data_IF_308498012400
#
_entry.id   IF_308498012400
#
_cell.length_a   1.000
_cell.length_b   1.000
_cell.length_c   1.000
_cell.angle_alpha   90.00
_cell.angle_beta   90.00
_cell.angle_gamma   90.00
#
_symmetry.space_group_name_H-M   'P 1'
#
loop_
_entity.id
_entity.type
_entity.pdbx_description
1 polymer ?
#
# COMPACT_ATOMS: atom_id res chain seq x y z
N UNK A 1 13.30 -17.14 9.08
CA UNK A 1 12.41 -16.15 9.01
C UNK A 1 11.34 -15.97 7.67
N UNK A 2 10.06 -15.63 8.26
CA UNK A 2 8.66 -15.79 7.24
C UNK A 2 8.60 -14.53 6.39
N UNK A 3 8.08 -14.32 5.07
CA UNK A 3 8.16 -13.47 4.37
C UNK A 3 6.76 -13.12 3.70
N UNK A 4 5.80 -12.33 4.27
CA UNK A 4 4.78 -11.85 3.44
C UNK A 4 4.86 -10.80 2.64
N UNK A 5 3.77 -11.01 1.63
CA UNK A 5 3.72 -9.99 0.14
C UNK A 5 2.17 -9.69 1.05
N UNK A 6 2.36 -8.26 0.44
CA UNK A 6 1.23 -7.04 0.81
C UNK A 6 0.71 -6.38 -0.62
N UNK A 7 -0.50 -6.43 -0.97
CA UNK A 7 -0.92 -5.27 -1.84
C UNK A 7 -0.47 -3.85 -1.67
N UNK A 8 0.34 -3.66 -1.21
CA UNK A 8 1.18 -2.36 -0.85
C UNK A 8 2.58 -2.23 -0.85
N UNK A 9 3.43 -1.32 -2.14
CA UNK A 9 4.62 -1.27 -1.39
C UNK A 9 4.85 0.24 -1.18
N UNK A 10 6.33 0.22 -1.17
CA UNK A 10 7.15 1.60 -1.15
C UNK A 10 6.39 2.66 -2.44
N UNK A 11 5.95 2.41 -3.44
CA UNK A 11 5.16 3.30 -4.34
C UNK A 11 4.29 3.93 -3.71
N UNK A 12 3.34 3.21 -2.81
CA UNK A 12 2.13 4.13 -2.17
C UNK A 12 2.26 4.47 -0.22
N UNK A 13 3.60 3.68 0.24
CA UNK A 13 4.19 3.40 0.94
C UNK A 13 5.33 4.74 1.51
N UNK A 14 5.51 5.81 0.46
CA UNK A 14 6.87 6.04 0.46
C UNK A 14 7.48 6.39 1.88
N UNK A 15 6.69 6.76 2.75
CA UNK A 15 7.66 7.19 4.22
C UNK A 15 8.28 5.53 4.82
N UNK A 16 7.90 4.83 4.08
CA UNK A 16 8.33 3.37 5.13
C UNK A 16 9.68 3.04 4.50
N UNK A 17 10.47 4.62 3.99
CA UNK A 17 11.56 4.20 3.61
C UNK A 17 12.59 5.18 4.85
N UNK A 18 12.30 5.73 6.07
CA UNK A 18 12.63 6.33 6.82
C UNK A 18 11.82 6.04 7.97
N UNK A 19 10.50 5.72 8.06
CA UNK A 19 9.92 5.10 9.30
C UNK A 19 9.24 3.79 9.98
N UNK A 20 9.68 3.15 10.30
CA UNK A 20 9.10 1.87 11.08
C UNK A 20 7.41 2.09 11.69
N UNK A 21 6.69 2.69 10.41
CA UNK A 21 5.10 2.57 10.84
C UNK A 21 4.50 1.33 11.85
N UNK A 22 3.83 1.85 12.84
CA UNK A 22 3.09 0.68 13.46
C UNK A 22 2.01 0.10 12.10
N UNK A 23 2.10 -1.57 12.40
CA UNK A 23 1.08 -1.89 11.29
C UNK A 23 0.31 -2.97 12.48
N UNK A 24 -0.95 -3.11 12.19
CA UNK A 24 -2.19 -4.33 12.84
C UNK A 24 -2.50 -4.92 12.14
N UNK A 25 -3.28 -6.25 12.30
CA UNK A 25 -4.29 -6.74 11.59
C UNK A 25 -5.98 -6.56 11.69
N UNK A 26 -6.43 -6.39 11.06
CA UNK A 26 -7.60 -6.17 11.28
C UNK A 26 -8.83 -7.19 11.70
N UNK A 27 -8.24 -7.61 12.64
CA UNK A 27 -9.18 -9.12 13.11
C UNK A 27 -8.50 -9.36 14.72
N UNK A 28 -9.23 -9.76 15.07
CA UNK A 28 -8.78 -10.07 16.52
C UNK A 28 -7.14 -11.21 16.65
N UNK A 29 -6.31 -10.72 16.98
CA UNK A 29 -4.95 -11.17 17.22
C UNK A 29 -4.68 -12.45 17.87
N UNK A 30 -4.25 -13.23 17.30
CA UNK A 30 -3.67 -14.52 17.48
C UNK A 30 -2.90 -14.37 19.08
N UNK A 31 -2.97 -15.07 19.85
CA UNK A 31 -1.89 -14.44 21.15
C UNK A 31 -0.23 -15.22 20.74
N UNK A 32 -0.57 -15.71 19.42
CA UNK A 32 1.44 -15.82 18.99
C UNK A 32 1.19 -15.63 17.65
N UNK A 33 2.88 -14.44 17.78
CA UNK A 33 3.48 -13.54 16.59
C UNK A 33 4.49 -14.42 16.09
N UNK A 34 4.95 -14.24 15.00
CA UNK A 34 6.50 -14.97 14.93
C UNK A 34 6.83 -13.24 13.97
N UNK A 35 8.27 -13.35 13.94
CA UNK A 35 8.78 -12.27 12.89
C UNK A 35 8.71 -12.53 11.66
N UNK A 36 8.24 -11.85 11.32
CA UNK A 36 8.34 -11.51 9.80
C UNK A 36 9.05 -10.32 8.73
N UNK A 37 9.36 -11.00 7.45
CA UNK A 37 9.78 -9.82 6.45
C UNK A 37 8.72 -8.96 5.89
N UNK A 38 7.57 -8.06 5.17
CA UNK A 38 7.20 -7.87 4.58
C UNK A 38 7.41 -6.73 3.75
N UNK A 39 7.31 -7.04 2.20
CA UNK A 39 7.32 -7.08 1.20
C UNK A 39 6.57 -7.04 0.13
N UNK A 40 6.72 -5.57 -0.26
CA UNK A 40 5.36 -5.28 -1.38
C UNK A 40 5.33 -5.44 -3.21
N UNK A 41 4.29 -5.75 -3.64
CA UNK A 41 3.93 -5.90 -4.85
C UNK A 41 5.16 -5.80 -6.16
N UNK A 42 5.87 -4.50 -6.09
CA UNK A 42 6.72 -3.73 -6.99
C UNK A 42 7.65 -5.15 -7.39
N UNK A 43 8.17 -5.54 -8.42
CA UNK A 43 8.79 -6.53 -8.82
C UNK A 43 10.50 -6.20 -8.72
N UNK A 44 10.62 -5.97 -7.65
CA UNK A 44 12.20 -4.83 -7.32
C UNK A 44 12.53 -5.68 -5.88
N UNK A 45 13.76 -5.50 -5.86
CA UNK A 45 14.52 -6.10 -4.59
C UNK A 45 14.22 -5.07 -3.26
N UNK A 46 13.86 -3.91 -3.97
CA UNK A 46 14.25 -2.59 -2.75
C UNK A 46 12.51 -2.31 -2.53
N UNK A 47 11.75 -3.04 -2.92
CA UNK A 47 10.22 -3.25 -2.36
C UNK A 47 10.30 -4.00 -1.02
N UNK A 48 10.87 -3.16 -0.03
CA UNK A 48 10.51 -4.10 1.31
C UNK A 48 10.04 -2.72 2.22
N UNK A 49 9.00 -3.07 2.67
CA UNK A 49 7.63 -2.24 3.67
C UNK A 49 8.39 -2.28 4.78
N UNK A 50 8.67 -4.04 4.98
CA UNK A 50 9.54 -3.78 6.61
C UNK A 50 10.39 -5.02 6.60
N UNK A 51 11.54 -4.53 7.20
CA UNK A 51 12.82 -5.69 7.51
C UNK A 51 12.78 -6.52 8.83
N UNK A 52 11.52 -5.91 9.48
CA UNK A 52 11.45 -7.34 10.57
C UNK A 52 10.60 -6.79 11.42
N UNK A 53 9.15 -7.21 11.71
CA UNK A 53 7.58 -7.20 12.68
C UNK A 53 7.61 -8.23 13.15
N UNK A 54 7.15 -8.07 14.33
CA UNK A 54 6.43 -9.66 14.89
C UNK A 54 4.85 -9.21 14.65
N UNK A 55 4.21 -9.85 13.91
CA UNK A 55 2.84 -9.74 13.65
C UNK A 55 2.28 -11.70 13.97
N UNK A 56 0.82 -11.29 14.45
CA UNK A 56 -0.16 -12.94 14.62
C UNK A 56 0.09 -13.42 13.05
N UNK A 57 0.19 -14.79 12.76
CA UNK A 57 0.02 -15.83 11.93
C UNK A 57 -0.87 -14.82 10.53
N UNK A 58 -0.58 -14.67 9.75
CA UNK A 58 -0.94 -13.97 8.02
C UNK A 58 -1.82 -15.15 7.41
N UNK A 59 -3.19 -15.14 7.18
CA UNK A 59 -3.38 -15.79 5.48
C UNK A 59 -3.87 -15.24 4.80
N UNK A 60 -3.56 -15.66 3.39
CA UNK A 60 -4.01 -15.03 2.12
C UNK A 60 -5.35 -14.18 2.39
N UNK A 61 -5.94 -13.11 2.54
CA UNK A 61 -7.15 -12.23 2.72
C UNK A 61 -7.35 -11.57 3.59
N UNK A 62 -5.94 -11.69 4.88
CA UNK A 62 -6.02 -10.89 6.08
C UNK A 62 -5.75 -9.75 5.60
N UNK A 63 -6.30 -8.36 6.42
CA UNK A 63 -5.91 -7.00 5.91
C UNK A 63 -4.92 -6.58 7.29
N UNK A 64 -4.34 -5.93 6.19
CA UNK A 64 -3.68 -5.14 7.41
C UNK A 64 -3.75 -3.40 7.28
N UNK A 65 -3.56 -2.94 8.55
CA UNK A 65 -3.67 -1.05 8.98
C UNK A 65 -2.28 -0.53 9.16
N UNK A 66 -1.56 0.24 8.18
CA UNK A 66 -0.70 0.79 8.65
C UNK A 66 -1.26 2.37 9.23
N UNK A 67 -0.51 2.27 10.39
CA UNK A 67 -0.94 3.53 11.40
C UNK A 67 -0.11 4.80 10.90
N UNK A 68 -0.73 6.29 10.83
CA UNK A 68 0.04 6.96 11.12
C UNK A 68 0.85 7.11 9.26
N UNK A 69 0.18 6.66 8.42
CA UNK A 69 0.11 7.32 6.92
C UNK A 69 -0.56 8.84 6.08
N UNK A 70 -0.77 9.36 7.13
CA UNK A 70 -1.62 10.27 6.11
C UNK A 70 -1.20 11.65 5.86
N UNK A 71 0.31 12.11 6.29
CA UNK A 71 1.18 12.68 5.67
C UNK A 71 2.39 12.17 5.13
N UNK A 72 2.46 12.71 4.37
CA UNK A 72 3.95 12.31 3.33
C UNK A 72 3.74 11.39 2.19
N UNK A 73 3.18 10.65 2.27
CA UNK A 73 2.62 9.16 1.54
C UNK A 73 1.63 9.57 0.43
N UNK A 74 0.82 10.40 0.10
CA UNK A 74 0.01 10.95 -0.78
C UNK A 74 0.85 11.65 -1.85
N UNK A 75 1.00 12.35 -0.85
CA UNK A 75 2.45 13.61 -1.71
C UNK A 75 3.54 13.04 -2.64
N UNK A 76 4.03 11.93 -2.07
CA UNK A 76 4.89 11.36 -2.92
C UNK A 76 4.85 9.74 -3.38
N UNK A 77 3.44 9.78 -3.67
CA UNK A 77 3.19 7.82 -3.69
C UNK A 77 3.23 8.72 -5.84
N UNK A 78 3.58 7.04 -6.36
CA UNK A 78 4.48 7.06 -7.85
C UNK A 78 3.42 5.40 -8.49
N UNK A 79 3.27 5.95 -9.24
CA UNK A 79 1.95 4.90 -10.23
C UNK A 79 3.05 3.78 -10.83
N UNK A 80 4.19 3.38 -10.40
CA UNK A 80 5.17 2.25 -10.95
C UNK A 80 3.74 1.06 -10.29
N UNK A 81 4.18 0.44 -11.38
CA UNK A 81 3.42 -1.25 -11.84
C UNK A 81 2.01 -1.01 -11.22
N UNK A 82 1.58 -0.48 -10.29
CA UNK A 82 0.01 -0.46 -9.43
C UNK A 82 -0.20 1.31 -9.77
N UNK A 83 -1.58 1.19 -10.15
CA UNK A 83 -2.27 2.22 -10.34
C UNK A 83 -2.58 2.84 -8.57
N UNK A 84 -2.68 4.35 -8.56
CA UNK A 84 -2.77 5.11 -7.06
C UNK A 84 -4.53 4.53 -6.34
N UNK A 85 -4.59 3.84 -5.39
CA UNK A 85 -5.68 3.58 -4.80
C UNK A 85 -6.74 4.62 -4.76
N UNK A 86 -8.10 4.26 -4.60
CA UNK A 86 -8.58 5.42 -3.82
C UNK A 86 -8.54 5.75 -2.18
N UNK A 87 -9.20 7.18 -1.61
CA UNK A 87 -8.81 7.74 -0.39
C UNK A 87 -10.22 7.25 -0.37
N UNK A 88 -10.35 7.37 1.05
CA UNK A 88 -12.02 7.45 1.59
C UNK A 88 -11.77 8.23 2.72
N UNK A 89 -12.52 9.37 3.44
CA UNK A 89 -13.03 9.83 4.39
C UNK A 89 -14.34 9.23 4.98
N UNK A 90 -13.86 8.50 6.75
CA UNK A 90 -14.82 8.13 7.18
C UNK A 90 -15.24 9.79 8.03
N UNK A 91 -16.67 10.05 8.03
CA UNK A 91 -16.81 11.36 8.49
C UNK A 91 -17.22 10.90 9.85
N UNK A 92 -17.73 12.32 10.65
CA UNK A 92 -18.17 12.03 12.31
C UNK A 92 -19.63 11.16 12.66
N UNK A 93 -20.10 11.27 11.92
CA UNK A 93 -21.40 10.29 11.46
C UNK A 93 -21.14 8.60 11.60
N UNK A 94 -19.51 8.27 11.38
CA UNK A 94 -19.16 7.42 10.68
C UNK A 94 -19.55 6.64 9.08
N UNK A 95 -20.19 7.71 8.47
CA UNK A 95 -20.37 7.44 6.82
C UNK A 95 -18.76 7.74 6.31
N UNK A 96 -19.03 6.62 5.03
CA UNK A 96 -17.92 6.63 4.22
C UNK A 96 -18.36 7.20 2.83
N UNK A 97 -17.47 8.11 2.83
CA UNK A 97 -17.10 9.16 1.69
C UNK A 97 -15.66 8.96 0.75
N UNK A 98 -15.61 8.54 -1.08
CA UNK A 98 -14.49 8.51 -1.83
C UNK A 98 -14.31 9.95 -2.02
N UNK A 99 -13.94 10.10 -1.50
CA UNK A 99 -12.55 11.97 -1.88
C UNK A 99 -11.58 11.53 -2.96
N UNK A 100 -11.57 10.28 -3.09
CA UNK A 100 -10.79 10.37 -3.98
C UNK A 100 -10.70 9.13 -5.18
N UNK A 101 -11.19 9.29 -6.34
CA UNK A 101 -11.08 7.82 -7.02
C UNK A 101 -9.74 7.13 -7.17
N UNK A 102 -9.97 5.71 -7.57
CA UNK A 102 -8.73 4.93 -7.56
C UNK A 102 -8.44 5.58 -9.45
N UNK A 103 -7.33 5.10 -9.64
CA UNK A 103 -6.62 5.67 -10.79
C UNK A 103 -7.04 4.45 -12.23
N UNK A 104 -7.11 4.44 -13.11
CA UNK A 104 -7.57 3.70 -14.53
C UNK A 104 -6.19 3.77 -15.38
N UNK A 105 -5.79 2.92 -15.95
CA UNK A 105 -5.29 2.68 -17.44
C UNK A 105 -5.62 4.00 -18.15
N UNK A 106 -6.49 4.80 -18.74
CA UNK A 106 -6.89 5.86 -19.50
C UNK A 106 -6.91 6.95 -18.54
N UNK A 107 -6.52 7.04 -17.18
CA UNK A 107 -5.70 8.19 -16.72
C UNK A 107 -4.27 7.97 -16.68
N UNK A 108 -3.47 7.25 -16.47
CA UNK A 108 -2.36 6.87 -16.59
C UNK A 108 -1.97 7.12 -18.28
N UNK A 109 -2.54 6.92 -19.29
CA UNK A 109 -2.66 7.13 -20.81
C UNK A 109 -2.72 8.61 -21.37
N UNK A 110 -3.37 9.23 -20.43
CA UNK A 110 -4.18 10.62 -21.32
C UNK A 110 -3.05 11.73 -21.46
N UNK A 111 -1.95 11.69 -21.00
CA UNK A 111 -0.34 12.48 -21.27
C UNK A 111 0.33 12.05 -22.50
N UNK A 112 -0.01 10.58 -22.81
CA UNK A 112 0.87 9.94 -23.89
C UNK A 112 0.12 10.55 -25.56
N UNK A 113 1.20 10.60 -25.99
CA UNK A 113 0.74 11.37 -27.70
C UNK A 113 0.90 10.18 -28.46
N UNK A 114 0.67 9.60 -29.12
CA UNK A 114 0.82 8.19 -30.09
C UNK A 114 1.66 8.84 -31.52
N UNK A 115 2.64 9.01 -32.70
CA UNK A 115 2.88 9.62 -33.66
C UNK A 115 2.26 8.64 -34.33
N UNK A 116 1.87 9.68 -35.14
CA UNK A 116 0.83 9.08 -36.47
C UNK A 116 1.40 8.00 -36.91
N UNK A 117 2.69 7.11 -37.23
CA UNK A 117 2.96 6.42 -37.75
C UNK A 117 3.01 5.22 -37.03
N UNK A 118 2.47 5.18 -35.76
CA UNK A 118 2.84 4.03 -34.33
C UNK A 118 1.31 4.02 -34.00
N UNK A 119 -0.32 4.47 -34.75
CA UNK A 119 -1.54 4.75 -34.41
C UNK A 119 -1.80 3.28 -34.93
#
# INVERSE_FOLDING_TARGET
DRATIVDFGINILFTSNWYDHKISVAKEAGQYTEETVLFGPLCMNIDVVRESINLPLLESGDHLIVHKVGAYNMTQWMQFINMRPSVVLIDQKGQSHQIRTPETLEYLEMMEQLPDHLK
#
